data_IF_951085742762
#
_entry.id   IF_951085742762
#
_cell.length_a   1.000
_cell.length_b   1.000
_cell.length_c   1.000
_cell.angle_alpha   90.00
_cell.angle_beta   90.00
_cell.angle_gamma   90.00
#
_symmetry.space_group_name_H-M   'P 1'
#
loop_
_entity.id
_entity.type
_entity.pdbx_description
1 polymer ?
#
# COMPACT_ATOMS: atom_id res chain seq x y z
N UNK A 1 -26.77 3.19 -29.25
CA UNK A 1 -27.61 2.32 -28.15
C UNK A 1 -26.06 1.48 -28.13
N UNK A 2 -25.53 1.48 -27.04
CA UNK A 2 -24.22 0.41 -26.59
C UNK A 2 -24.83 -0.90 -26.87
N UNK A 3 -23.83 -1.35 -27.88
CA UNK A 3 -24.31 -3.26 -28.05
C UNK A 3 -23.11 -3.96 -27.00
N UNK A 4 -23.83 -4.09 -26.02
CA UNK A 4 -23.03 -5.13 -25.08
C UNK A 4 -23.24 -6.25 -25.42
N UNK A 5 -22.39 -7.52 -25.27
CA UNK A 5 -22.51 -9.02 -26.16
C UNK A 5 -23.75 -9.47 -24.79
N UNK A 6 -24.18 -10.26 -25.40
CA UNK A 6 -25.64 -10.81 -24.95
C UNK A 6 -25.07 -12.25 -24.16
N UNK A 7 -25.02 -12.01 -23.06
CA UNK A 7 -25.20 -13.40 -22.11
C UNK A 7 -26.17 -13.72 -21.66
N UNK A 8 -27.39 -13.56 -21.68
CA UNK A 8 -28.71 -14.24 -21.53
C UNK A 8 -28.99 -15.50 -21.14
N UNK A 9 -28.20 -16.09 -22.29
CA UNK A 9 -28.19 -17.99 -22.31
C UNK A 9 -27.53 -18.49 -21.68
N UNK A 10 -26.73 -17.83 -20.65
CA UNK A 10 -25.47 -18.23 -19.73
C UNK A 10 -26.13 -18.05 -18.64
N UNK A 11 -27.01 -16.78 -18.47
CA UNK A 11 -27.67 -16.31 -17.20
C UNK A 11 -27.27 -15.29 -16.53
N UNK A 12 -26.43 -14.32 -17.65
CA UNK A 12 -26.18 -13.33 -16.97
C UNK A 12 -26.40 -12.08 -18.47
N UNK A 13 -26.72 -10.67 -17.65
CA UNK A 13 -27.21 -9.93 -18.28
C UNK A 13 -26.04 -8.31 -18.67
N UNK A 14 -25.37 -7.73 -19.28
CA UNK A 14 -24.04 -7.27 -19.00
C UNK A 14 -24.71 -5.51 -18.91
N UNK A 15 -24.42 -4.81 -17.96
CA UNK A 15 -24.43 -3.79 -17.68
C UNK A 15 -23.91 -2.32 -17.97
N UNK A 16 -22.58 -2.58 -18.13
CA UNK A 16 -21.54 -1.84 -18.30
C UNK A 16 -20.19 -2.32 -18.54
N UNK A 17 -19.18 -1.93 -19.40
CA UNK A 17 -17.87 -2.39 -19.50
C UNK A 17 -17.04 -1.43 -18.16
N UNK A 18 -16.37 -2.04 -17.48
CA UNK A 18 -15.48 -2.00 -16.70
C UNK A 18 -13.99 -1.41 -16.71
N UNK A 19 -13.82 -2.03 -18.13
CA UNK A 19 -12.79 -2.22 -18.36
C UNK A 19 -12.31 -2.54 -20.22
N UNK A 20 -10.50 -2.10 -20.89
CA UNK A 20 -10.95 -2.73 -21.61
C UNK A 20 -9.59 -2.56 -22.37
N UNK A 21 -8.67 -4.37 -22.79
CA UNK A 21 -6.94 -3.59 -22.98
C UNK A 21 -7.45 -4.31 -24.68
N UNK A 22 -7.27 -3.23 -25.16
CA UNK A 22 -7.45 -3.60 -26.92
C UNK A 22 -6.31 -4.45 -27.28
N UNK A 23 -5.17 -4.15 -27.25
CA UNK A 23 -3.76 -4.68 -27.39
C UNK A 23 -3.87 -6.57 -27.04
N UNK A 24 -4.76 -7.14 -25.84
CA UNK A 24 -4.64 -7.78 -25.64
C UNK A 24 -6.22 -8.64 -25.58
N UNK A 25 -6.98 -8.27 -26.39
CA UNK A 25 -8.31 -8.90 -26.64
C UNK A 25 -9.27 -9.21 -25.60
N UNK A 26 -8.63 -8.33 -24.65
CA UNK A 26 -9.60 -8.37 -23.26
C UNK A 26 -10.38 -7.41 -22.82
N UNK A 27 -11.85 -8.12 -22.90
CA UNK A 27 -13.15 -6.79 -21.92
C UNK A 27 -13.39 -7.40 -20.44
N UNK A 28 -13.18 -6.58 -19.32
CA UNK A 28 -14.39 -6.51 -18.08
C UNK A 28 -15.57 -5.69 -18.44
N UNK A 29 -16.64 -6.49 -18.27
CA UNK A 29 -17.81 -6.42 -17.59
C UNK A 29 -18.37 -5.80 -16.03
N UNK A 30 -19.09 -4.85 -16.15
CA UNK A 30 -20.37 -5.54 -14.97
C UNK A 30 -21.42 -6.11 -15.24
N UNK A 31 -22.30 -7.14 -14.99
CA UNK A 31 -23.52 -8.21 -15.17
C UNK A 31 -23.87 -8.13 -14.28
N UNK A 32 -24.82 -8.95 -14.36
CA UNK A 32 -25.64 -9.25 -13.01
C UNK A 32 -26.01 -10.99 -13.24
N UNK A 33 -25.79 -11.26 -12.45
CA UNK A 33 -26.32 -13.15 -12.37
C UNK A 33 -28.05 -13.06 -12.57
N UNK A 34 -28.71 -13.26 -13.55
CA UNK A 34 -30.46 -13.19 -13.79
C UNK A 34 -30.60 -14.47 -12.40
N UNK A 35 -30.19 -15.26 -11.82
CA UNK A 35 -30.50 -16.02 -11.41
C UNK A 35 -30.62 -15.60 -9.96
N UNK A 36 -29.62 -15.32 -9.35
CA UNK A 36 -29.19 -14.87 -8.09
C UNK A 36 -29.33 -13.40 -7.86
N UNK A 37 -29.46 -12.57 -8.52
CA UNK A 37 -29.99 -11.25 -8.79
C UNK A 37 -28.24 -10.29 -8.13
N UNK A 38 -27.37 -11.16 -8.24
CA UNK A 38 -26.17 -10.67 -8.20
C UNK A 38 -25.46 -9.98 -8.85
N UNK A 39 -24.73 -8.85 -8.29
CA UNK A 39 -23.62 -8.60 -9.16
C UNK A 39 -22.18 -9.15 -9.60
N UNK A 40 -21.72 -9.14 -10.86
CA UNK A 40 -20.51 -10.03 -11.04
C UNK A 40 -19.82 -9.82 -12.27
N UNK A 41 -18.55 -9.78 -12.29
CA UNK A 41 -17.30 -8.87 -13.12
C UNK A 41 -17.20 -10.48 -14.17
N UNK A 42 -17.62 -10.05 -15.37
CA UNK A 42 -17.17 -11.05 -16.46
C UNK A 42 -16.30 -10.39 -17.51
N UNK A 43 -14.61 -11.38 -17.52
CA UNK A 43 -13.84 -10.73 -18.01
C UNK A 43 -13.71 -11.74 -19.85
N UNK A 44 -14.16 -10.91 -20.63
CA UNK A 44 -14.40 -11.49 -21.99
C UNK A 44 -12.70 -11.54 -22.67
N UNK A 45 -12.53 -12.58 -22.91
CA UNK A 45 -10.84 -12.85 -24.28
C UNK A 45 -11.33 -13.23 -25.22
N UNK A 46 -11.16 -12.46 -26.03
CA UNK A 46 -11.24 -11.95 -27.32
C UNK A 46 -10.46 -12.77 -28.48
N UNK A 47 -10.68 -13.67 -28.64
CA UNK A 47 -9.51 -14.71 -29.82
C UNK A 47 -9.50 -14.81 -31.62
N UNK A 48 -10.83 -13.99 -31.80
CA UNK A 48 -11.49 -13.47 -32.70
C UNK A 48 -10.85 -12.45 -33.57
N UNK A 49 -9.98 -11.87 -32.70
CA UNK A 49 -9.30 -10.83 -33.51
C UNK A 49 -7.75 -11.01 -33.94
N UNK A 50 -7.47 -10.67 -35.23
CA UNK A 50 -6.42 -11.36 -35.93
C UNK A 50 -4.51 -11.28 -35.38
N UNK A 51 -4.80 -11.01 -34.13
CA UNK A 51 -3.24 -11.04 -33.23
C UNK A 51 -3.27 -11.86 -31.82
N UNK A 52 -4.81 -12.59 -31.48
CA UNK A 52 -4.31 -13.26 -30.49
C UNK A 52 -3.69 -14.56 -30.62
N UNK A 53 -2.42 -14.03 -29.68
CA UNK A 53 -1.63 -15.39 -29.65
C UNK A 53 -2.12 -16.46 -28.48
N UNK A 54 -1.35 -17.76 -28.67
CA UNK A 54 -1.52 -18.50 -27.77
C UNK A 54 -1.48 -17.87 -26.65
N UNK A 55 -0.15 -17.46 -26.12
CA UNK A 55 -0.31 -16.48 -24.90
C UNK A 55 -1.31 -15.55 -24.22
N UNK A 56 -2.40 -15.72 -24.80
CA UNK A 56 -3.38 -15.01 -24.43
C UNK A 56 -4.44 -16.10 -24.12
N UNK A 57 -4.62 -17.28 -24.40
CA UNK A 57 -5.47 -18.24 -24.07
C UNK A 57 -4.39 -18.78 -22.75
N UNK A 58 -3.05 -19.03 -23.23
CA UNK A 58 -2.82 -19.74 -21.26
C UNK A 58 -2.75 -18.86 -20.24
N UNK A 59 -2.89 -17.56 -20.56
CA UNK A 59 -3.01 -16.53 -19.58
C UNK A 59 -4.71 -16.60 -19.23
N UNK A 60 -5.51 -16.79 -19.71
CA UNK A 60 -6.65 -16.91 -19.25
C UNK A 60 -7.17 -18.34 -18.40
N UNK A 61 -6.51 -19.39 -19.07
CA UNK A 61 -6.73 -20.22 -18.49
C UNK A 61 -5.32 -20.53 -16.95
N UNK A 62 -4.66 -20.03 -17.04
CA UNK A 62 -3.75 -19.87 -16.16
C UNK A 62 -4.81 -19.57 -14.45
N UNK A 63 -5.38 -18.00 -15.33
CA UNK A 63 -6.22 -17.35 -13.97
C UNK A 63 -7.29 -17.91 -13.61
N UNK A 64 -7.70 -18.59 -14.28
CA UNK A 64 -8.62 -19.76 -13.89
C UNK A 64 -8.14 -20.51 -13.18
N UNK A 65 -7.15 -21.21 -13.37
CA UNK A 65 -6.99 -22.71 -12.66
C UNK A 65 -5.93 -21.77 -11.46
N UNK A 66 -5.60 -20.86 -11.28
CA UNK A 66 -5.12 -20.09 -10.37
C UNK A 66 -6.80 -19.91 -9.40
N UNK A 67 -7.69 -18.81 -9.75
CA UNK A 67 -8.66 -18.38 -8.62
C UNK A 67 -9.80 -19.48 -8.50
N UNK A 68 -9.53 -20.90 -8.51
CA UNK A 68 -10.17 -21.96 -8.71
C UNK A 68 -9.74 -22.12 -7.28
N UNK A 69 -8.36 -22.31 -7.07
CA UNK A 69 -7.73 -22.34 -5.89
C UNK A 69 -7.54 -21.53 -4.62
N UNK A 70 -8.19 -20.59 -4.75
CA UNK A 70 -8.16 -19.35 -3.43
C UNK A 70 -9.45 -19.52 -3.11
N UNK A 71 -9.38 -19.54 -1.86
CA UNK A 71 -10.47 -18.71 -1.34
C UNK A 71 -10.20 -17.79 0.03
N UNK A 72 -10.31 -16.15 -0.57
CA UNK A 72 -9.71 -15.48 0.62
C UNK A 72 -10.42 -14.10 0.33
N UNK A 73 -10.92 -13.52 1.53
CA UNK A 73 -11.37 -12.29 1.45
C UNK A 73 -11.43 -11.32 0.73
N UNK A 74 -9.83 -10.83 0.82
CA UNK A 74 -9.24 -9.81 -0.30
C UNK A 74 -8.77 -10.22 -1.65
N UNK A 75 -9.36 -11.37 -1.81
CA UNK A 75 -9.27 -11.87 -3.74
C UNK A 75 -11.10 -12.45 -3.78
N UNK A 76 -11.65 -11.93 -4.87
CA UNK A 76 -12.57 -11.78 -5.72
C UNK A 76 -12.73 -13.34 -6.27
N UNK A 77 -13.97 -14.13 -5.46
CA UNK A 77 -14.03 -15.68 -5.89
C UNK A 77 -14.51 -15.75 -6.89
N UNK A 78 -13.43 -16.63 -7.76
CA UNK A 78 -13.86 -17.49 -8.92
C UNK A 78 -15.57 -18.31 -8.80
N UNK A 79 -16.30 -17.77 -9.77
CA UNK A 79 -17.69 -18.28 -9.82
C UNK A 79 -18.05 -19.33 -10.98
N UNK A 80 -17.72 -18.86 -12.13
CA UNK A 80 -17.95 -19.86 -13.30
C UNK A 80 -17.02 -18.74 -14.64
N UNK A 81 -17.21 -20.17 -15.79
CA UNK A 81 -16.63 -20.01 -17.31
C UNK A 81 -17.75 -20.32 -17.56
N UNK A 82 -17.35 -19.94 -19.23
CA UNK A 82 -18.34 -20.32 -20.60
C UNK A 82 -17.71 -19.70 -21.44
N UNK A 83 -17.95 -20.54 -22.53
CA UNK A 83 -17.26 -20.20 -24.18
C UNK A 83 -18.61 -18.95 -24.50
N UNK A 84 -18.55 -18.43 -25.65
CA UNK A 84 -19.10 -17.33 -26.77
C UNK A 84 -18.20 -17.76 -28.30
N UNK A 85 -19.11 -17.07 -28.95
CA UNK A 85 -18.69 -17.53 -30.64
C UNK A 85 -17.34 -16.26 -30.51
N UNK A 86 -17.23 -15.51 -29.80
CA UNK A 86 -16.04 -14.18 -29.92
C UNK A 86 -15.23 -14.82 -28.79
N UNK A 87 -14.82 -15.67 -28.08
CA UNK A 87 -14.03 -15.75 -27.38
C UNK A 87 -14.85 -16.71 -25.46
N UNK A 88 -13.65 -16.92 -24.87
CA UNK A 88 -13.33 -17.42 -23.41
C UNK A 88 -14.15 -16.04 -22.40
N UNK A 89 -15.04 -16.63 -21.46
CA UNK A 89 -15.40 -15.39 -20.28
C UNK A 89 -15.33 -16.32 -18.62
N UNK A 90 -14.32 -15.76 -18.28
CA UNK A 90 -14.48 -15.84 -16.67
C UNK A 90 -15.29 -14.86 -16.13
N UNK A 91 -16.31 -15.67 -14.99
CA UNK A 91 -17.07 -15.18 -14.12
C UNK A 91 -16.58 -15.12 -12.78
N UNK A 92 -16.57 -13.92 -12.33
CA UNK A 92 -15.79 -13.61 -10.68
C UNK A 92 -16.74 -12.64 -9.91
N UNK A 93 -16.57 -12.79 -8.48
CA UNK A 93 -17.33 -12.31 -7.64
C UNK A 93 -16.81 -10.54 -8.08
N UNK A 94 -18.20 -9.93 -7.94
CA UNK A 94 -18.18 -8.33 -8.20
C UNK A 94 -17.83 -7.66 -6.47
N UNK A 95 -16.43 -6.89 -6.69
CA UNK A 95 -16.23 -6.62 -5.39
C UNK A 95 -16.65 -4.88 -5.44
N UNK A 96 -17.69 -3.97 -4.49
CA UNK A 96 -17.55 -2.68 -5.01
C UNK A 96 -16.84 -1.93 -4.46
N UNK A 97 -15.87 -1.77 -4.96
CA UNK A 97 -14.60 -0.92 -4.78
C UNK A 97 -14.26 -0.40 -5.78
N UNK A 98 -13.03 0.39 -5.83
CA UNK A 98 -12.56 1.20 -6.61
C UNK A 98 -10.94 0.81 -7.04
N UNK A 99 -10.54 0.93 -8.04
CA UNK A 99 -9.00 0.83 -8.22
C UNK A 99 -8.38 2.05 -7.38
N UNK A 100 -7.22 1.62 -7.10
CA UNK A 100 -5.84 2.58 -5.87
C UNK A 100 -5.33 3.40 -7.59
N UNK A 101 -5.73 2.77 -9.31
CA UNK A 101 -5.59 4.03 -10.43
C UNK A 101 -6.34 5.43 -10.07
N UNK A 102 -7.43 5.44 -9.45
CA UNK A 102 -8.21 6.17 -9.69
C UNK A 102 -7.59 7.40 -8.77
N UNK A 103 -7.80 8.74 -8.69
CA UNK A 103 -6.75 9.47 -7.95
C UNK A 103 -7.92 10.31 -7.01
N UNK A 104 -7.48 9.55 -5.45
CA UNK A 104 -7.97 9.45 -4.22
C UNK A 104 -6.77 9.59 -3.53
N UNK A 105 -6.89 10.32 -2.63
CA UNK A 105 -5.86 10.82 -1.34
C UNK A 105 -6.26 9.86 -0.35
N UNK A 106 -5.23 9.76 0.35
CA UNK A 106 -5.27 8.27 1.36
C UNK A 106 -4.63 8.96 2.68
N UNK A 107 -4.97 8.99 3.58
CA UNK A 107 -4.45 9.14 5.04
C UNK A 107 -3.39 8.43 5.57
N UNK A 108 -2.46 8.28 5.79
CA UNK A 108 -1.14 7.74 6.72
C UNK A 108 -1.42 6.31 7.14
N UNK A 109 -2.93 6.79 7.96
CA UNK A 109 -2.91 5.64 8.53
C UNK A 109 -4.23 4.33 7.70
N UNK A 110 -4.94 4.81 6.64
CA UNK A 110 -5.50 4.51 5.35
C UNK A 110 -3.98 3.19 4.31
N UNK A 111 -3.11 4.19 4.08
CA UNK A 111 -1.85 3.62 3.37
C UNK A 111 -0.69 2.27 4.27
N UNK A 112 -1.27 2.82 5.90
CA UNK A 112 -0.37 1.57 6.55
C UNK A 112 -1.39 0.53 6.65
N UNK A 113 -2.69 0.73 6.71
CA UNK A 113 -3.70 -0.41 6.84
C UNK A 113 -3.88 -1.27 4.87
N UNK A 114 -3.56 -0.40 3.78
CA UNK A 114 -2.98 -0.97 2.42
C UNK A 114 -1.92 -1.91 2.85
N UNK A 115 -1.04 -1.42 3.61
CA UNK A 115 0.23 -2.17 3.24
C UNK A 115 0.11 -3.48 4.17
N UNK A 116 -0.68 -3.58 5.25
CA UNK A 116 -0.71 -4.68 6.03
C UNK A 116 -2.06 -5.66 4.94
N UNK A 117 -3.03 -5.17 4.81
CA UNK A 117 -4.09 -5.81 4.01
C UNK A 117 -3.48 -6.47 2.86
N UNK A 118 -2.60 -5.75 2.42
CA UNK A 118 -1.88 -6.51 0.78
C UNK A 118 -1.26 -7.38 1.45
N UNK A 119 -0.14 -7.48 2.01
CA UNK A 119 1.12 -8.23 2.95
C UNK A 119 0.33 -9.64 3.10
N UNK A 120 -0.76 -9.31 3.67
CA UNK A 120 -1.87 -10.21 4.09
C UNK A 120 -2.11 -11.26 3.12
N UNK A 121 -3.08 -10.35 2.27
CA UNK A 121 -3.01 -11.84 0.88
C UNK A 121 -1.83 -12.45 0.50
N UNK A 122 -0.72 -11.89 0.53
CA UNK A 122 0.75 -11.85 -0.09
C UNK A 122 0.87 -13.54 0.79
N UNK A 123 1.06 -13.39 1.83
CA UNK A 123 1.34 -14.25 3.05
C UNK A 123 0.51 -15.25 3.09
N UNK A 124 -0.99 -15.45 2.59
CA UNK A 124 -2.15 -15.78 2.19
C UNK A 124 -1.38 -16.96 0.72
N UNK A 125 -1.26 -16.10 -0.50
CA UNK A 125 -0.48 -16.51 -1.79
C UNK A 125 0.70 -17.38 -1.82
N UNK A 126 1.51 -17.15 -0.79
CA UNK A 126 2.57 -17.76 -0.33
C UNK A 126 2.88 -19.16 0.49
N UNK A 127 1.73 -19.52 1.44
CA UNK A 127 1.07 -20.44 2.04
C UNK A 127 0.73 -21.60 0.83
N UNK A 128 0.43 -21.27 -0.08
CA UNK A 128 -0.74 -22.17 -1.45
C UNK A 128 0.76 -23.39 -1.89
N UNK A 129 0.07 -24.39 -1.34
CA UNK A 129 0.90 -25.15 -2.21
C UNK A 129 0.47 -25.76 -3.28
N UNK A 130 1.09 -25.65 -4.70
CA UNK A 130 2.61 -24.85 -5.04
C UNK A 130 1.91 -23.11 -4.53
N UNK A 131 3.21 -22.59 -4.45
CA UNK A 131 3.41 -21.14 -3.68
C UNK A 131 2.57 -20.31 -5.33
N UNK A 132 2.10 -19.30 -5.14
CA UNK A 132 1.52 -18.10 -5.85
C UNK A 132 2.51 -17.35 -5.78
N UNK A 133 2.56 -16.63 -6.58
CA UNK A 133 3.38 -15.19 -7.21
C UNK A 133 2.44 -14.88 -8.08
N UNK A 134 2.11 -13.26 -7.85
CA UNK A 134 1.14 -12.66 -8.48
C UNK A 134 1.79 -11.89 -9.89
N UNK A 135 2.27 -11.51 -9.60
CA UNK A 135 3.50 -11.03 -10.58
C UNK A 135 3.34 -9.68 -11.26
N UNK A 136 2.24 -9.07 -10.73
CA UNK A 136 1.76 -7.94 -11.47
C UNK A 136 1.30 -7.27 -10.59
N UNK A 137 1.48 -6.73 -9.48
CA UNK A 137 0.77 -5.63 -8.10
C UNK A 137 1.06 -4.59 -8.33
N UNK A 138 -0.01 -3.65 -8.35
CA UNK A 138 0.30 -2.23 -9.00
C UNK A 138 -1.04 -1.53 -8.90
N UNK A 139 -1.38 -0.26 -8.54
CA UNK A 139 -2.54 0.27 -8.12
C UNK A 139 -3.71 0.12 -9.11
N UNK A 140 -3.48 -0.38 -10.60
CA UNK A 140 -4.60 -0.69 -11.22
C UNK A 140 -5.12 -1.99 -10.94
N UNK A 141 -4.06 -3.23 -10.16
CA UNK A 141 -4.70 -4.60 -9.65
C UNK A 141 -5.22 -4.47 -8.10
N UNK A 142 -5.37 -3.21 -7.50
CA UNK A 142 -5.65 -2.92 -6.16
C UNK A 142 -7.03 -2.28 -6.09
N UNK A 143 -7.56 -2.89 -5.80
CA UNK A 143 -8.96 -2.65 -5.60
C UNK A 143 -9.60 -2.00 -3.61
N UNK A 144 -10.00 -0.99 -3.75
CA UNK A 144 -10.08 -0.57 -2.10
C UNK A 144 -11.77 0.31 -2.07
N UNK A 145 -12.67 -0.10 -1.13
CA UNK A 145 -14.13 -0.13 -0.79
C UNK A 145 -14.01 1.24 -0.25
N UNK A 146 -15.54 1.79 0.21
CA UNK A 146 -15.11 2.92 1.18
C UNK A 146 -15.38 2.63 2.82
N UNK A 147 -14.63 1.31 3.27
CA UNK A 147 -14.60 1.24 4.12
C UNK A 147 -12.90 0.63 3.86
N UNK A 148 -12.68 0.93 2.97
CA UNK A 148 -10.91 0.73 3.12
C UNK A 148 -10.56 -0.93 3.40
N UNK A 149 -11.31 -1.61 2.95
CA UNK A 149 -11.46 -3.11 2.61
C UNK A 149 -10.15 -3.59 1.34
N UNK A 150 -9.61 -4.36 1.53
CA UNK A 150 -8.40 -4.03 0.20
C UNK A 150 -8.54 -5.57 -0.43
N UNK A 151 -8.82 -5.43 -1.69
CA UNK A 151 -8.92 -6.76 -2.68
C UNK A 151 -8.01 -6.71 -4.00
N UNK A 152 -7.40 -7.76 -4.04
CA UNK A 152 -6.23 -7.64 -4.92
C UNK A 152 -6.41 -8.48 -5.95
N UNK A 153 -6.78 -8.33 -7.22
CA UNK A 153 -7.71 -8.45 -8.83
C UNK A 153 -6.39 -8.74 -9.84
N UNK A 154 -6.72 -9.55 -10.87
CA UNK A 154 -6.10 -9.71 -11.87
C UNK A 154 -4.74 -11.05 -11.96
N UNK A 155 -5.08 -12.29 -11.46
CA UNK A 155 -4.36 -13.03 -11.61
C UNK A 155 -3.64 -13.95 -13.13
N UNK A 156 -4.00 -13.03 -14.06
CA UNK A 156 -3.74 -13.40 -15.74
C UNK A 156 -2.36 -13.57 -16.10
N UNK A 157 -1.28 -13.29 -14.58
CA UNK A 157 0.33 -13.17 -14.51
C UNK A 157 0.57 -14.22 -14.06
N UNK A 158 -0.14 -14.50 -12.72
CA UNK A 158 0.18 -15.16 -11.73
C UNK A 158 1.09 -16.63 -12.32
N UNK A 159 1.81 -16.72 -10.99
CA UNK A 159 2.26 -18.53 -11.23
C UNK A 159 2.29 -19.50 -10.49
N UNK A 160 2.08 -20.66 -10.57
CA UNK A 160 1.92 -21.61 -9.62
C UNK A 160 3.11 -22.69 -9.80
N UNK A 161 3.97 -22.23 -8.58
CA UNK A 161 5.19 -23.44 -8.45
C UNK A 161 6.47 -22.82 -9.03
N UNK A 162 7.72 -23.84 -8.96
CA UNK A 162 9.01 -23.66 -9.85
C UNK A 162 8.17 -24.19 -11.36
N UNK A 163 7.26 -23.79 -11.50
CA UNK A 163 7.24 -24.60 -13.23
C UNK A 163 8.14 -23.63 -13.92
N UNK A 164 8.80 -24.46 -15.01
CA UNK A 164 9.69 -24.02 -16.11
C UNK A 164 9.79 -22.89 -16.46
N UNK A 165 10.97 -21.90 -16.41
CA UNK A 165 10.93 -20.74 -16.98
C UNK A 165 10.90 -20.99 -18.33
N UNK A 166 9.26 -20.86 -19.09
CA UNK A 166 8.46 -21.46 -20.16
C UNK A 166 9.52 -19.82 -20.81
N UNK A 167 10.36 -20.59 -22.17
CA UNK A 167 10.77 -19.57 -23.01
C UNK A 167 9.99 -18.25 -23.81
N UNK A 168 9.03 -17.88 -23.13
CA UNK A 168 7.95 -16.47 -23.40
C UNK A 168 9.17 -15.76 -23.23
N UNK A 169 9.98 -15.24 -24.17
CA UNK A 169 10.62 -14.11 -24.85
C UNK A 169 9.85 -12.73 -24.51
N UNK A 170 8.50 -12.69 -23.95
CA UNK A 170 7.96 -11.36 -23.50
C UNK A 170 7.70 -10.98 -21.67
N UNK A 171 8.73 -10.57 -21.74
CA UNK A 171 8.65 -9.89 -20.31
C UNK A 171 6.79 -9.01 -20.12
N UNK A 172 6.33 -10.15 -18.95
CA UNK A 172 5.02 -9.82 -18.67
C UNK A 172 5.14 -8.88 -17.03
N UNK A 173 4.37 -8.40 -17.36
CA UNK A 173 4.16 -7.42 -16.43
C UNK A 173 4.34 -5.82 -16.45
N UNK A 174 4.01 -4.81 -15.82
CA UNK A 174 3.97 -2.99 -15.81
C UNK A 174 5.30 -2.61 -15.76
N UNK A 175 6.04 -1.94 -16.39
CA UNK A 175 7.56 -1.24 -16.46
C UNK A 175 7.30 -0.18 -14.77
N UNK A 176 8.26 -0.17 -14.39
CA UNK A 176 8.82 1.02 -13.23
C UNK A 176 8.16 -0.37 -11.73
N UNK A 177 6.85 -1.16 -11.79
CA UNK A 177 6.57 -1.69 -10.95
C UNK A 177 7.42 -3.89 -10.46
N UNK A 178 7.90 -3.74 -12.00
CA UNK A 178 7.96 -4.89 -12.18
C UNK A 178 9.61 -5.01 -11.41
N UNK A 179 9.86 -5.85 -10.44
CA UNK A 179 11.80 -6.32 -9.96
C UNK A 179 12.69 -6.26 -10.87
N UNK A 180 13.72 -6.54 -10.99
CA UNK A 180 14.92 -6.78 -11.68
C UNK A 180 14.81 -8.19 -12.30
N UNK A 181 14.61 -9.26 -11.19
CA UNK A 181 14.30 -10.40 -11.89
C UNK A 181 13.24 -10.80 -12.73
N UNK A 182 12.22 -10.17 -12.98
CA UNK A 182 11.28 -10.10 -13.64
C UNK A 182 11.60 -9.54 -15.48
N UNK A 183 12.26 -8.60 -15.17
CA UNK A 183 12.73 -7.87 -15.82
C UNK A 183 13.42 -8.36 -16.90
N UNK A 184 14.69 -9.23 -16.22
CA UNK A 184 15.47 -10.17 -16.94
C UNK A 184 15.31 -11.61 -16.84
N UNK A 185 14.14 -11.90 -16.91
CA UNK A 185 13.52 -13.31 -17.38
C UNK A 185 14.13 -14.21 -16.01
N UNK A 186 14.60 -13.37 -15.03
CA UNK A 186 15.09 -15.06 -13.88
C UNK A 186 14.22 -15.45 -13.11
N UNK A 187 14.77 -16.14 -12.63
CA UNK A 187 13.50 -17.09 -11.38
C UNK A 187 13.23 -16.39 -10.43
N UNK A 188 12.39 -16.05 -10.33
CA UNK A 188 10.88 -15.23 -9.55
C UNK A 188 10.79 -16.19 -7.45
N UNK A 189 10.81 -15.46 -6.98
CA UNK A 189 10.73 -15.51 -5.70
C UNK A 189 9.09 -14.81 -5.01
N UNK A 190 9.39 -15.71 -3.34
CA UNK A 190 8.09 -15.04 -2.83
C UNK A 190 8.67 -13.04 -2.45
N UNK A 191 9.72 -13.04 -2.46
CA UNK A 191 9.82 -11.78 -2.28
C UNK A 191 9.98 -11.00 -3.63
N UNK A 192 9.46 -11.58 -4.87
CA UNK A 192 9.29 -10.25 -6.38
C UNK A 192 8.13 -9.75 -5.58
N UNK A 193 7.19 -10.17 -5.52
CA UNK A 193 5.57 -9.12 -4.75
C UNK A 193 5.88 -8.51 -4.34
N UNK A 194 6.77 -8.63 -3.13
CA UNK A 194 7.44 -7.31 -2.25
C UNK A 194 7.76 -6.32 -2.96
N UNK A 195 8.82 -6.42 -4.42
CA UNK A 195 9.09 -5.41 -5.08
C UNK A 195 8.01 -4.49 -5.28
N UNK A 196 7.39 -5.17 -6.18
CA UNK A 196 5.75 -4.47 -6.69
C UNK A 196 4.77 -3.63 -5.41
N UNK A 197 4.75 -4.31 -4.62
CA UNK A 197 3.97 -3.96 -3.70
C UNK A 197 4.83 -2.23 -2.89
N UNK A 198 6.14 -2.65 -2.82
CA UNK A 198 6.88 -1.48 -2.21
C UNK A 198 6.65 0.09 -3.37
N UNK A 199 7.28 -0.53 -4.73
CA UNK A 199 6.55 0.71 -5.98
C UNK A 199 5.03 1.10 -5.50
N UNK A 200 4.53 0.57 -5.41
CA UNK A 200 2.89 1.10 -5.58
C UNK A 200 2.37 1.34 -4.32
N UNK A 201 3.08 1.52 -3.07
CA UNK A 201 3.23 2.13 -2.30
C UNK A 201 3.92 3.12 -2.05
N UNK A 202 4.93 3.73 -2.93
CA UNK A 202 6.05 4.60 -3.49
C UNK A 202 4.75 5.65 -4.05
N UNK A 203 4.22 5.03 -5.05
CA UNK A 203 2.90 5.64 -5.92
C UNK A 203 2.28 6.01 -5.04
N UNK A 204 1.77 5.92 -3.83
CA UNK A 204 0.64 6.31 -2.81
C UNK A 204 1.33 7.67 -2.19
N UNK A 205 2.58 7.30 -1.54
CA UNK A 205 3.32 8.47 -1.01
C UNK A 205 3.57 9.68 -1.42
N UNK A 206 4.40 9.31 -2.50
CA UNK A 206 4.80 10.55 -3.22
C UNK A 206 3.73 11.27 -3.98
N UNK A 207 2.39 10.55 -4.25
CA UNK A 207 1.56 10.76 -5.55
C UNK A 207 1.97 10.86 -6.87
N UNK A 208 3.32 10.33 -7.39
CA UNK A 208 4.36 9.95 -8.24
C UNK A 208 3.05 8.81 -9.14
N UNK A 209 2.12 9.49 -10.83
CA UNK A 209 1.45 8.88 -11.27
C UNK A 209 2.09 7.34 -11.71
N UNK A 210 1.40 6.28 -11.96
CA UNK A 210 1.76 4.77 -12.02
C UNK A 210 2.50 4.67 -13.52
N UNK A 211 2.38 5.52 -14.59
CA UNK A 211 3.23 5.55 -15.64
C UNK A 211 4.32 6.33 -15.22
N UNK A 212 4.62 7.34 -14.56
CA UNK A 212 5.93 7.73 -14.56
C UNK A 212 7.06 7.00 -13.17
N UNK A 213 5.92 6.24 -12.17
CA UNK A 213 6.71 5.85 -11.56
C UNK A 213 8.14 4.94 -11.58
N UNK A 214 8.39 4.79 -12.92
CA UNK A 214 10.13 3.91 -13.08
C UNK A 214 10.85 5.25 -13.33
N UNK A 215 10.44 6.68 -13.25
CA UNK A 215 11.00 7.95 -13.05
C UNK A 215 12.21 8.11 -11.93
N UNK A 216 11.61 7.02 -10.83
CA UNK A 216 12.43 7.23 -9.54
C UNK A 216 13.17 5.96 -9.52
N UNK A 217 13.72 5.25 -10.72
CA UNK A 217 14.61 3.96 -10.19
C UNK A 217 15.65 4.79 -11.46
N UNK A 218 17.11 4.32 -10.77
CA UNK A 218 18.29 4.99 -11.25
C UNK A 218 19.08 3.67 -12.20
N UNK A 219 20.03 4.07 -12.64
CA UNK A 219 20.33 2.79 -14.01
C UNK A 219 21.39 1.78 -12.81
N UNK A 220 20.97 1.69 -12.03
CA UNK A 220 21.24 0.79 -10.73
C UNK A 220 20.15 -0.13 -10.31
N UNK A 221 19.49 0.29 -10.64
CA UNK A 221 17.72 0.00 -10.39
C UNK A 221 17.39 0.17 -8.94
N UNK A 222 18.42 1.17 -8.21
CA UNK A 222 17.84 1.92 -6.80
C UNK A 222 16.69 2.92 -7.48
N UNK A 223 16.15 2.95 -6.03
CA UNK A 223 15.01 3.89 -5.74
C UNK A 223 15.31 5.14 -5.45
N UNK A 224 15.09 6.00 -5.52
CA UNK A 224 14.93 7.84 -4.78
C UNK A 224 13.98 8.29 -4.90
N UNK A 225 13.36 8.10 -3.69
CA UNK A 225 12.27 8.37 -3.26
C UNK A 225 12.11 9.87 -2.04
N UNK A 226 13.31 9.82 -0.73
CA UNK A 226 12.84 10.33 -0.28
C UNK A 226 13.06 12.09 0.01
N UNK A 227 13.05 12.50 -1.00
CA UNK A 227 13.48 13.60 -1.76
C UNK A 227 11.49 14.23 -1.72
N UNK A 228 11.30 13.21 -2.16
CA UNK A 228 9.33 13.40 -2.61
C UNK A 228 8.73 13.84 -1.28
N UNK A 229 9.14 12.80 -0.08
CA UNK A 229 8.65 12.65 1.20
C UNK A 229 9.12 13.28 2.38
N UNK A 230 9.84 14.55 2.65
CA UNK A 230 10.36 14.70 3.48
C UNK A 230 10.12 14.64 4.91
N UNK A 231 8.56 14.34 5.11
CA UNK A 231 7.90 13.84 6.54
C UNK A 231 7.91 12.62 7.24
N UNK A 232 8.51 11.57 5.88
CA UNK A 232 7.95 10.56 6.12
C UNK A 232 9.02 9.98 7.07
N UNK A 233 8.64 9.18 7.99
CA UNK A 233 9.40 8.51 9.46
C UNK A 233 10.39 7.45 8.68
N UNK A 234 11.63 7.90 9.04
CA UNK A 234 12.65 7.19 9.39
C UNK A 234 12.42 5.52 9.03
N UNK A 235 11.66 4.63 10.02
CA UNK A 235 11.28 2.76 10.20
C UNK A 235 10.91 2.91 8.61
N UNK A 236 9.50 3.69 8.44
CA UNK A 236 9.11 3.46 7.08
C UNK A 236 9.74 3.97 5.67
N UNK A 237 10.98 4.94 5.24
CA UNK A 237 11.68 4.43 4.71
C UNK A 237 12.56 3.77 4.40
N UNK A 238 13.46 3.21 5.82
CA UNK A 238 13.93 1.86 5.88
C UNK A 238 13.52 0.38 5.58
N UNK A 239 11.81 0.88 6.01
CA UNK A 239 11.40 -0.53 5.46
C UNK A 239 10.52 -0.79 4.03
N UNK A 240 10.97 0.77 3.06
CA UNK A 240 10.18 0.80 2.42
C UNK A 240 11.20 0.44 1.24
N UNK A 241 12.27 1.24 1.35
CA UNK A 241 13.69 0.69 0.72
C UNK A 241 13.81 -0.77 0.73
N UNK A 242 13.81 -1.80 1.80
CA UNK A 242 13.96 -2.92 2.26
C UNK A 242 12.95 -3.60 1.12
N UNK A 243 11.95 -2.89 0.64
CA UNK A 243 10.89 -3.74 0.28
C UNK A 243 11.44 -3.41 -1.56
N UNK A 244 11.91 -2.75 -1.95
CA UNK A 244 12.11 -1.97 -3.10
C UNK A 244 13.55 -2.67 -3.62
N UNK A 245 14.68 -3.32 -2.85
CA UNK A 245 15.75 -4.02 -2.76
C UNK A 245 16.18 -4.34 -3.97
N UNK A 246 16.84 -3.96 -5.04
CA UNK A 246 16.60 -4.59 -6.17
C UNK A 246 17.56 -6.18 -6.02
N UNK A 247 18.25 -6.16 -5.18
CA UNK A 247 19.21 -7.51 -4.78
C UNK A 247 17.93 -8.25 -4.00
N UNK A 248 17.64 -9.64 -4.37
CA UNK A 248 16.67 -10.45 -3.88
C UNK A 248 16.72 -10.71 -2.07
N UNK A 249 18.40 -11.06 -2.13
CA UNK A 249 19.09 -11.34 -1.04
C UNK A 249 19.41 -10.16 -0.03
N UNK A 250 18.92 -9.01 -0.23
CA UNK A 250 18.91 -7.87 0.39
C UNK A 250 17.29 -7.65 0.92
N UNK A 251 16.52 -8.15 -0.02
CA UNK A 251 15.13 -7.76 0.46
C UNK A 251 14.48 -8.57 1.50
N UNK A 252 13.16 -8.30 1.85
CA UNK A 252 12.36 -9.68 2.96
C UNK A 252 12.48 -11.01 2.20
N UNK A 253 12.38 -11.63 2.82
CA UNK A 253 12.53 -12.98 1.89
C UNK A 253 11.15 -13.53 1.55
N UNK A 254 10.59 -12.89 2.02
CA UNK A 254 9.23 -12.85 2.19
C UNK A 254 8.00 -11.90 2.94
N UNK A 255 6.74 -12.14 1.93
CA UNK A 255 5.30 -11.64 2.88
C UNK A 255 5.29 -11.55 4.78
N UNK A 256 5.53 -12.78 5.28
CA UNK A 256 5.63 -12.62 6.39
C UNK A 256 6.73 -12.06 7.02
N UNK A 257 7.63 -11.85 6.52
CA UNK A 257 8.86 -11.05 6.99
C UNK A 257 8.83 -9.55 7.12
N UNK A 258 8.37 -9.34 6.17
CA UNK A 258 7.74 -8.04 5.79
C UNK A 258 6.78 -7.23 6.58
N UNK A 259 6.04 -8.15 7.04
CA UNK A 259 4.61 -7.77 7.64
C UNK A 259 4.99 -7.74 9.18
N UNK A 260 5.80 -8.81 9.56
CA UNK A 260 6.27 -8.84 11.16
C UNK A 260 7.25 -7.59 11.08
N UNK A 261 8.04 -6.67 9.96
CA UNK A 261 8.94 -5.56 10.25
C UNK A 261 8.44 -4.61 10.09
N UNK A 262 6.91 -5.00 9.81
CA UNK A 262 5.94 -3.21 9.40
C UNK A 262 6.12 -2.32 10.83
N UNK A 263 6.44 -0.59 10.29
CA UNK A 263 6.95 -0.08 11.55
C UNK A 263 5.66 -0.09 12.06
N UNK A 264 5.66 0.12 13.67
CA UNK A 264 4.82 0.50 14.76
C UNK A 264 4.88 1.91 14.63
N UNK A 265 5.69 2.48 14.36
CA UNK A 265 5.32 4.10 14.26
C UNK A 265 4.39 4.65 13.53
N UNK A 266 4.07 5.88 13.24
CA UNK A 266 3.44 7.04 12.20
C UNK A 266 4.45 6.78 11.25
N UNK A 267 3.43 7.03 10.02
CA UNK A 267 4.20 6.74 8.69
C UNK A 267 4.44 7.92 8.58
N UNK A 268 4.75 9.60 9.03
CA UNK A 268 4.81 10.52 8.76
C UNK A 268 5.26 11.31 10.45
N UNK A 269 6.70 11.64 10.51
CA UNK A 269 7.15 12.01 11.83
C UNK A 269 6.77 13.22 11.80
N UNK A 270 6.30 14.02 13.53
CA UNK A 270 5.58 15.05 13.88
C UNK A 270 6.71 16.13 13.84
N UNK A 271 6.35 17.14 13.02
CA UNK A 271 7.21 18.65 13.05
C UNK A 271 6.60 19.50 14.23
N UNK A 272 7.78 19.39 15.24
CA UNK A 272 7.25 20.85 16.37
C UNK A 272 7.65 21.56 16.45
N UNK A 273 6.86 22.70 16.61
CA UNK A 273 7.13 24.34 16.48
C UNK A 273 6.79 24.89 18.20
N UNK A 274 7.77 25.02 18.97
CA UNK A 274 7.62 25.55 20.17
C UNK A 274 7.81 27.25 20.15
N UNK A 275 6.51 27.60 20.99
CA UNK A 275 6.69 28.94 20.81
C UNK A 275 6.39 30.35 22.30
N UNK A 276 7.10 30.43 23.19
CA UNK A 276 8.18 31.09 22.94
C UNK A 276 9.46 30.15 23.23
N UNK A 277 10.62 30.09 22.44
CA UNK A 277 11.56 29.25 22.11
C UNK A 277 12.12 29.31 23.79
N UNK A 278 12.42 30.44 24.02
CA UNK A 278 12.83 31.08 25.41
C UNK A 278 12.16 31.74 26.53
N UNK A 279 12.52 31.21 27.51
CA UNK A 279 11.89 31.85 29.08
C UNK A 279 12.71 32.91 29.92
N UNK A 280 11.94 33.69 29.92
CA UNK A 280 12.88 35.12 30.78
C UNK A 280 12.21 34.98 32.53
N UNK A 281 12.57 34.52 33.49
CA UNK A 281 11.62 34.58 34.78
C UNK A 281 12.33 35.69 35.75
N UNK A 282 12.36 37.33 35.87
CA UNK A 282 12.97 37.60 36.63
C UNK A 282 12.41 37.78 38.00
N UNK A 283 12.90 37.77 38.91
CA UNK A 283 12.26 37.53 39.96
C UNK A 283 12.68 39.14 40.51
N UNK A 284 11.90 39.62 41.27
CA UNK A 284 12.15 40.61 42.39
C UNK A 284 12.57 40.47 43.94
N UNK A 285 12.19 39.46 44.03
CA UNK A 285 12.13 39.04 45.51
C UNK A 285 12.44 37.67 45.83
N UNK A 286 12.87 37.21 47.07
CA UNK A 286 13.12 35.54 46.98
C UNK A 286 11.64 34.87 47.64
N UNK A 287 10.87 34.00 46.93
CA UNK A 287 9.60 33.28 47.34
C UNK A 287 8.92 34.00 46.25
N UNK A 288 9.48 34.23 45.00
CA UNK A 288 8.01 34.80 44.77
C UNK A 288 7.71 33.60 43.02
N UNK A 289 6.92 33.62 42.83
CA UNK A 289 6.20 32.27 42.07
C UNK A 289 5.91 32.98 40.76
N UNK A 290 6.55 32.90 39.88
CA UNK A 290 6.52 33.28 38.47
C UNK A 290 6.07 32.43 37.44
N UNK A 291 4.83 32.21 36.63
CA UNK A 291 4.09 31.52 35.60
C UNK A 291 4.41 32.34 34.23
N UNK A 292 4.78 31.30 33.04
CA UNK A 292 4.80 31.74 31.46
C UNK A 292 4.37 30.32 31.12
N UNK A 293 3.91 30.97 29.53
CA UNK A 293 3.32 30.09 29.26
C UNK A 293 3.80 29.59 27.74
N UNK A 294 4.13 28.43 27.15
CA UNK A 294 4.87 27.71 26.00
C UNK A 294 3.64 27.48 25.28
N UNK A 295 3.65 27.65 23.71
CA UNK A 295 2.72 26.49 22.82
C UNK A 295 3.40 26.24 21.89
N UNK A 296 2.87 24.46 21.82
CA UNK A 296 3.55 23.35 20.74
C UNK A 296 2.30 23.29 20.18
N UNK A 297 2.94 23.77 18.69
CA UNK A 297 2.12 23.00 17.75
C UNK A 297 2.92 21.89 16.80
N UNK A 298 1.95 21.19 16.38
CA UNK A 298 2.37 19.89 15.35
C UNK A 298 2.32 20.92 14.15
N UNK A 299 3.29 20.66 13.15
CA UNK A 299 3.09 21.19 11.93
C UNK A 299 2.70 20.25 10.86
N UNK A 300 2.06 18.51 11.69
CA UNK A 300 2.00 17.56 10.30
C UNK A 300 0.77 17.30 10.98
N UNK A 301 -0.09 17.49 10.93
CA UNK A 301 -1.93 17.61 11.45
C UNK A 301 -2.04 16.10 11.53
N UNK A 302 -1.62 14.92 10.57
CA UNK A 302 -1.67 13.50 10.25
C UNK A 302 -1.47 13.14 11.42
N UNK A 303 -0.74 13.27 12.34
CA UNK A 303 0.30 12.87 13.63
C UNK A 303 -0.11 13.63 14.58
N UNK A 304 -0.97 12.83 15.77
CA UNK A 304 -1.21 13.45 17.06
C UNK A 304 -0.18 13.41 17.76
N UNK A 305 0.62 14.42 18.33
CA UNK A 305 1.43 14.15 19.15
C UNK A 305 1.45 13.51 20.60
N UNK A 306 2.06 13.45 21.43
CA UNK A 306 1.78 12.50 22.93
C UNK A 306 3.14 12.69 23.54
N UNK A 307 3.13 13.34 24.53
CA UNK A 307 4.55 13.19 25.43
C UNK A 307 4.19 14.26 26.82
N UNK A 308 5.47 13.86 27.59
CA UNK A 308 5.48 14.57 28.82
C UNK A 308 6.70 15.88 28.88
N UNK A 309 6.50 16.15 29.74
CA UNK A 309 7.25 18.28 30.50
C UNK A 309 8.20 17.37 31.06
N UNK A 310 9.70 17.42 31.18
CA UNK A 310 10.50 17.12 31.45
C UNK A 310 11.27 18.36 32.18
N UNK A 311 12.50 18.52 32.48
CA UNK A 311 13.20 19.27 33.17
C UNK A 311 14.44 18.54 33.33
N UNK A 312 15.61 19.33 32.62
CA UNK A 312 17.03 18.06 32.25
C UNK A 312 18.01 19.01 33.12
N UNK A 313 18.34 18.04 34.02
CA UNK A 313 19.00 18.74 35.30
C UNK A 313 19.97 19.37 35.02
N UNK A 314 20.56 20.80 35.57
CA UNK A 314 21.73 21.43 35.04
C UNK A 314 23.44 21.35 35.77
N UNK A 315 23.80 21.08 35.19
CA UNK A 315 25.43 21.17 35.73
C UNK A 315 25.50 21.57 37.26
N UNK A 316 25.22 22.92 37.61
CA UNK A 316 25.31 23.60 38.07
C UNK A 316 24.33 23.95 38.96
N UNK A 317 23.04 22.99 39.21
CA UNK A 317 22.16 23.03 40.11
C UNK A 317 22.33 22.09 41.03
N UNK A 318 22.05 22.67 42.51
CA UNK A 318 22.75 22.73 44.10
C UNK A 318 21.78 21.27 44.50
N UNK A 319 20.69 21.36 43.79
CA UNK A 319 19.36 20.53 43.94
C UNK A 319 19.20 18.97 43.39
N UNK A 320 20.43 18.87 42.36
CA UNK A 320 20.26 17.58 41.33
C UNK A 320 20.59 16.49 41.95
N UNK A 321 21.26 16.21 43.27
CA UNK A 321 21.65 15.57 43.68
C UNK A 321 20.43 14.93 44.35
N UNK A 322 19.39 15.12 44.61
CA UNK A 322 18.07 15.02 45.14
C UNK A 322 17.23 14.63 43.96
N UNK A 323 17.19 14.57 42.99
CA UNK A 323 16.38 13.83 42.01
C UNK A 323 15.10 14.84 41.59
N UNK A 324 15.13 15.72 42.06
CA UNK A 324 13.82 16.56 41.26
C UNK A 324 13.84 18.00 41.48
N UNK A 325 13.80 18.81 40.64
CA UNK A 325 13.55 20.12 40.36
C UNK A 325 12.80 20.90 41.11
N UNK A 326 12.69 20.80 42.34
CA UNK A 326 11.59 21.71 43.17
C UNK A 326 10.92 23.03 42.96
N UNK A 327 11.66 23.62 42.24
CA UNK A 327 11.28 25.41 41.81
C UNK A 327 10.89 25.39 40.52
N UNK A 328 10.78 24.31 39.30
CA UNK A 328 9.93 24.33 38.13
C UNK A 328 8.94 23.13 38.21
N UNK A 329 7.56 23.84 37.66
CA UNK A 329 6.41 22.56 37.65
C UNK A 329 5.94 23.05 36.46
N UNK A 330 5.69 22.34 35.99
CA UNK A 330 4.26 22.10 35.21
C UNK A 330 2.99 22.24 35.57
N UNK A 331 2.00 22.75 34.80
CA UNK A 331 0.48 22.58 35.19
C UNK A 331 0.21 21.65 34.93
N UNK A 332 0.62 20.64 33.81
CA UNK A 332 0.37 19.35 33.34
C UNK A 332 1.66 18.69 33.01
N UNK A 333 1.53 17.70 33.62
CA UNK A 333 3.29 16.86 33.47
C UNK A 333 3.06 16.35 31.58
N UNK A 334 1.96 16.07 30.74
CA UNK A 334 1.37 15.13 29.90
C UNK A 334 0.61 15.96 28.81
N UNK A 335 0.77 15.51 27.76
CA UNK A 335 0.15 16.27 26.82
C UNK A 335 0.08 15.48 25.59
N UNK A 336 -1.70 15.48 24.98
CA UNK A 336 -1.96 14.75 23.81
C UNK A 336 -3.05 15.95 23.12
N UNK A 337 -2.09 16.02 21.20
CA UNK A 337 -2.93 17.18 20.57
C UNK A 337 -2.02 17.66 20.07
N UNK A 338 -2.28 18.03 18.51
CA UNK A 338 -1.49 18.92 17.58
C UNK A 338 -1.28 20.47 17.67
N UNK A 339 -1.89 20.89 19.02
CA UNK A 339 -2.02 21.91 19.68
C UNK A 339 -2.21 21.96 21.00
N UNK A 340 -1.18 22.37 21.61
CA UNK A 340 -1.32 22.52 23.47
C UNK A 340 0.11 23.40 23.96
N UNK A 341 -0.76 23.66 25.17
CA UNK A 341 -0.22 24.78 25.98
C UNK A 341 0.38 24.29 27.66
N UNK A 342 0.93 24.54 27.70
CA UNK A 342 2.04 24.04 28.79
C UNK A 342 2.15 25.52 29.57
N UNK A 343 2.02 25.69 31.10
CA UNK A 343 1.90 26.90 32.05
C UNK A 343 3.45 25.88 32.75
N UNK A 344 4.33 26.81 32.35
CA UNK A 344 5.78 26.34 33.58
C UNK A 344 5.89 27.87 34.76
N UNK A 345 5.84 26.70 35.96
CA UNK A 345 5.98 27.85 37.06
C UNK A 345 7.23 27.67 37.78
N UNK A 346 8.11 28.93 38.14
CA UNK A 346 9.24 28.92 38.47
C UNK A 346 9.03 29.62 39.91
N UNK A 347 9.39 28.84 40.82
CA UNK A 347 9.55 28.99 42.84
C UNK A 347 10.79 29.75 43.25
N UNK A 348 11.06 30.71 43.03
CA UNK A 348 12.20 31.00 43.52
C UNK A 348 12.71 31.37 44.73
#
# INVERSE_FOLDING_TARGET
MSHFPDFSNQGYQVEKTLGSNRAGGRVTYLAKDIRGQQSVVIKQFQFAKIDASWSDYDAYDREIQVLRGLDHPGIPRYLDCFQTEAGFCMVQEYKHAFSLKVSRSFSPTEIRHLALSILEILVYLQNRIPVVIHRDIKPDNILVDDQVNVYLVDFGFARIGDGEIGVSSVVKGTLGFMPPEQLFNRQLTEASDLYSLGMTLLCLLTKTQADEIGNLVDISYQIKFQHLVPKLDLHWVKWLEKMVEPKLQDRFSNALAALQAIPSHPIYSPEIQISPMDLDFRAKRLGQRLTQTITLNNLVPEVMLKGTWDVEPHPNDPLSASGGHVWISFKQETFEGNQTECQITVDT
#
